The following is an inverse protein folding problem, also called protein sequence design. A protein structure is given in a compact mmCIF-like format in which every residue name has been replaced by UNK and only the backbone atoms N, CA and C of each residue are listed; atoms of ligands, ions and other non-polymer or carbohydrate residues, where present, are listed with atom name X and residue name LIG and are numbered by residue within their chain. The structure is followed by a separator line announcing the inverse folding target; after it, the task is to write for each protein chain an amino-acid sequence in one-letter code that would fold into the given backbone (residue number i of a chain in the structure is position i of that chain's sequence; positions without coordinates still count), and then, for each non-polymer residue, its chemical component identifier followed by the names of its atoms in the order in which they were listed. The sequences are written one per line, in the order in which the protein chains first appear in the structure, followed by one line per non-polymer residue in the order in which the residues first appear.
data_IF_491557496524
#
_entry.id   IF_491557496524
#
_cell.length_a   1.000
_cell.length_b   1.000
_cell.length_c   1.000
_cell.angle_alpha   90.00
_cell.angle_beta   90.00
_cell.angle_gamma   90.00
#
_symmetry.space_group_name_H-M   'P 1'
#
loop_
_entity.id
_entity.type
_entity.pdbx_description
1 polymer ?
#
# COMPACT_ATOMS: atom_id res chain seq x y z
N UNK A 1 8.82 -22.46 11.07
CA UNK A 1 8.88 -20.88 11.26
C UNK A 1 7.74 -20.30 11.79
N UNK A 2 7.17 -19.85 12.28
CA UNK A 2 5.95 -19.04 12.40
C UNK A 2 6.32 -17.70 11.41
N UNK A 3 5.98 -17.59 10.18
CA UNK A 3 5.74 -16.41 9.92
C UNK A 3 4.60 -15.45 10.08
N UNK A 4 4.48 -14.14 10.23
CA UNK A 4 3.69 -12.91 10.35
C UNK A 4 3.60 -12.10 9.31
N UNK A 5 3.02 -11.34 9.75
CA UNK A 5 3.02 -10.19 8.41
C UNK A 5 3.41 -8.60 8.93
N UNK A 6 4.42 -8.67 9.91
CA UNK A 6 5.30 -7.54 10.45
C UNK A 6 6.61 -7.52 9.72
N UNK A 7 6.72 -6.46 8.78
CA UNK A 7 7.73 -5.94 8.04
C UNK A 7 9.00 -6.22 9.02
N UNK A 8 9.84 -6.89 9.32
CA UNK A 8 11.11 -6.64 10.41
C UNK A 8 12.17 -7.13 9.74
N UNK A 9 13.57 -6.89 10.77
CA UNK A 9 14.86 -7.08 10.05
C UNK A 9 15.26 -8.84 9.89
N UNK A 10 16.13 -8.47 8.96
CA UNK A 10 16.68 -9.76 8.84
C UNK A 10 17.33 -10.68 10.01
N UNK A 11 16.74 -12.03 10.28
CA UNK A 11 17.12 -12.25 11.45
C UNK A 11 18.43 -13.51 11.00
N UNK A 12 19.53 -14.22 12.11
CA UNK A 12 20.21 -14.78 11.45
C UNK A 12 20.41 -15.63 13.16
N UNK A 13 20.35 -17.09 12.57
CA UNK A 13 21.03 -18.39 13.56
C UNK A 13 22.30 -18.89 13.19
N UNK A 14 22.87 -19.97 13.57
CA UNK A 14 23.98 -20.26 13.81
C UNK A 14 23.95 -22.26 14.30
N UNK A 15 23.85 -22.90 13.77
CA UNK A 15 24.24 -24.39 13.86
C UNK A 15 25.49 -24.50 14.16
N UNK A 16 26.03 -25.14 15.72
CA UNK A 16 27.08 -25.50 15.87
C UNK A 16 27.57 -27.13 16.18
N UNK A 17 28.40 -27.57 15.69
CA UNK A 17 28.24 -29.03 15.97
C UNK A 17 30.05 -29.18 17.33
N UNK A 18 29.46 -29.90 18.12
CA UNK A 18 30.03 -30.14 19.26
C UNK A 18 30.27 -31.72 19.34
N UNK A 19 31.45 -31.80 20.32
CA UNK A 19 31.53 -33.28 20.70
C UNK A 19 31.65 -34.22 19.72
N UNK A 20 32.81 -34.26 19.02
CA UNK A 20 33.22 -35.34 17.70
C UNK A 20 33.37 -36.29 18.64
N UNK A 21 32.95 -37.84 18.15
CA UNK A 21 33.48 -39.00 18.43
C UNK A 21 34.39 -39.57 18.09
N UNK A 22 34.72 -40.99 18.34
CA UNK A 22 35.78 -41.88 17.25
C UNK A 22 37.05 -41.52 16.84
N UNK A 23 37.40 -39.94 17.61
CA UNK A 23 38.73 -39.33 17.14
C UNK A 23 38.67 -38.21 15.84
N UNK A 24 37.11 -38.26 15.44
CA UNK A 24 37.17 -37.64 14.36
C UNK A 24 37.37 -35.84 14.92
N UNK A 25 37.74 -35.23 13.95
CA UNK A 25 37.78 -33.45 13.88
C UNK A 25 36.99 -32.71 13.13
N UNK A 26 36.13 -31.99 13.50
CA UNK A 26 35.53 -30.52 12.67
C UNK A 26 36.22 -30.02 12.41
N UNK A 27 36.20 -29.93 11.25
CA UNK A 27 36.19 -28.63 10.24
C UNK A 27 35.92 -27.65 9.75
N UNK A 28 35.11 -27.55 10.24
CA UNK A 28 33.51 -26.78 9.96
C UNK A 28 32.86 -26.60 11.28
N UNK A 29 33.11 -26.09 12.63
CA UNK A 29 32.15 -26.36 13.32
C UNK A 29 30.70 -25.85 13.39
N UNK A 30 31.00 -24.43 12.83
CA UNK A 30 29.83 -23.40 13.02
C UNK A 30 29.49 -23.38 11.29
N UNK A 31 27.65 -23.96 11.04
CA UNK A 31 27.11 -22.95 10.17
C UNK A 31 26.59 -21.71 10.15
N UNK A 32 26.26 -20.41 9.51
CA UNK A 32 25.23 -19.91 9.76
C UNK A 32 24.71 -19.71 9.04
N UNK A 33 23.02 -19.09 8.97
CA UNK A 33 22.36 -19.01 8.19
C UNK A 33 21.41 -17.72 8.17
N UNK A 34 20.33 -17.21 7.60
CA UNK A 34 19.47 -16.15 7.54
C UNK A 34 18.11 -16.75 7.70
N UNK A 35 17.60 -15.66 8.14
CA UNK A 35 15.55 -15.74 7.92
C UNK A 35 15.41 -14.51 7.25
N UNK A 36 14.71 -14.36 5.94
CA UNK A 36 14.82 -13.36 4.65
C UNK A 36 13.01 -12.46 5.75
N UNK A 37 13.30 -11.54 5.54
CA UNK A 37 11.56 -10.74 5.66
C UNK A 37 11.28 -11.19 4.39
N UNK A 38 9.87 -11.56 4.55
CA UNK A 38 9.07 -11.94 2.55
C UNK A 38 7.43 -10.82 2.98
N UNK A 39 7.72 -9.94 4.50
CA UNK A 39 6.39 -9.25 4.30
C UNK A 39 6.66 -8.01 3.98
N UNK A 40 5.59 -7.66 2.85
CA UNK A 40 4.94 -6.54 2.22
C UNK A 40 4.27 -5.51 2.77
N UNK A 41 4.60 -4.51 2.75
CA UNK A 41 3.57 -2.79 3.35
C UNK A 41 3.12 -1.95 2.29
N UNK A 42 1.98 -1.51 2.59
CA UNK A 42 1.29 -0.58 1.84
C UNK A 42 1.08 0.67 2.83
N UNK A 43 1.06 1.64 1.95
CA UNK A 43 0.84 3.27 2.40
C UNK A 43 0.28 4.09 1.68
N UNK A 44 -0.78 5.16 1.93
CA UNK A 44 -0.95 5.94 1.29
C UNK A 44 -0.95 7.70 1.46
N UNK A 45 -1.00 8.14 0.98
CA UNK A 45 -1.09 9.85 1.19
C UNK A 45 -2.16 10.62 0.26
N UNK A 46 -2.42 11.58 0.28
CA UNK A 46 -2.94 12.71 -0.42
C UNK A 46 -1.91 13.62 -0.92
N UNK A 47 -1.84 13.99 -2.16
CA UNK A 47 -0.98 14.70 -2.76
C UNK A 47 -1.58 16.10 -2.78
N UNK A 48 -3.21 16.34 -3.10
CA UNK A 48 -3.53 17.64 -2.60
C UNK A 48 -4.73 16.58 -1.69
N UNK A 49 -4.95 17.94 -0.40
CA UNK A 49 -5.98 16.97 0.46
C UNK A 49 -6.98 17.77 0.85
N UNK A 50 -7.03 19.72 -0.06
CA UNK A 50 -7.88 20.07 -0.05
C UNK A 50 -7.78 21.00 -1.57
N UNK A 51 -9.55 21.08 -2.35
CA UNK A 51 -9.40 21.42 -3.36
C UNK A 51 -10.65 22.63 -3.26
N UNK A 52 -10.60 23.49 -4.02
CA UNK A 52 -12.36 24.34 -4.09
C UNK A 52 -13.04 23.38 -4.81
N UNK A 53 -14.35 23.69 -4.60
CA UNK A 53 -15.33 22.57 -5.02
C UNK A 53 -15.86 22.46 -6.69
N UNK A 54 -15.37 23.97 -7.31
CA UNK A 54 -15.07 24.01 -9.14
C UNK A 54 -16.36 24.50 -8.98
N UNK A 55 -16.34 24.95 -10.44
CA UNK A 55 -17.58 25.73 -10.69
C UNK A 55 -18.05 25.36 -12.16
N UNK A 56 -16.86 24.33 -12.59
CA UNK A 56 -17.94 23.88 -14.34
C UNK A 56 -16.80 22.34 -14.71
N UNK A 57 -16.16 22.20 -14.34
CA UNK A 57 -14.72 20.85 -14.51
C UNK A 57 -14.82 20.25 -13.40
N UNK A 58 -14.09 19.12 -13.74
CA UNK A 58 -13.64 17.92 -12.67
C UNK A 58 -12.50 18.59 -12.23
N UNK A 59 -12.68 18.41 -10.20
CA UNK A 59 -11.40 18.98 -9.62
C UNK A 59 -10.79 17.69 -9.07
N UNK A 60 -9.83 17.37 -9.50
CA UNK A 60 -9.11 16.15 -9.74
C UNK A 60 -8.57 16.26 -7.86
N UNK A 61 -8.78 15.02 -7.34
CA UNK A 61 -7.86 14.41 -5.86
C UNK A 61 -6.77 13.52 -5.97
N UNK A 62 -5.97 13.59 -5.70
CA UNK A 62 -4.76 12.40 -5.89
C UNK A 62 -4.34 12.29 -4.79
N UNK A 63 -3.84 10.93 -5.05
CA UNK A 63 -3.03 10.45 -4.15
C UNK A 63 -1.86 9.49 -4.49
N UNK A 64 -0.82 9.08 -3.77
CA UNK A 64 0.06 8.89 -4.06
C UNK A 64 -0.02 7.27 -3.04
N UNK A 65 0.52 6.01 -3.70
CA UNK A 65 0.51 4.72 -2.92
C UNK A 65 2.00 3.99 -2.75
N UNK A 66 2.18 3.66 -1.36
CA UNK A 66 3.92 3.18 -1.37
C UNK A 66 4.39 1.78 -1.36
N UNK A 67 4.51 1.02 -1.67
CA UNK A 67 4.66 -0.39 -0.66
C UNK A 67 6.11 -0.04 -0.80
N UNK A 68 6.52 -0.79 0.38
CA UNK A 68 7.79 -1.51 0.84
C UNK A 68 7.89 -2.41 1.81
N UNK A 69 9.19 -2.92 2.62
CA UNK A 69 9.12 -4.11 2.95
C UNK A 69 9.86 -5.19 1.77
N UNK A 70 9.16 -6.63 1.63
CA UNK A 70 9.34 -7.43 0.55
C UNK A 70 8.44 -6.98 -0.79
N UNK A 71 9.19 -6.81 -1.50
CA UNK A 71 8.32 -6.05 -3.10
C UNK A 71 8.80 -7.18 -4.30
N UNK A 72 9.60 -8.44 -3.81
CA UNK A 72 9.77 -9.44 -4.93
C UNK A 72 8.53 -10.10 -5.90
N UNK A 73 7.33 -9.78 -5.20
CA UNK A 73 6.03 -10.78 -5.73
C UNK A 73 5.33 -9.67 -6.30
N UNK A 74 4.55 -9.65 -7.07
CA UNK A 74 3.39 -8.84 -7.34
C UNK A 74 2.32 -8.78 -6.59
N UNK A 75 1.79 -7.87 -6.64
CA UNK A 75 0.56 -7.70 -5.78
C UNK A 75 -0.21 -6.92 -6.05
N UNK A 76 -1.87 -7.01 -5.44
CA UNK A 76 -3.61 -5.95 -5.74
C UNK A 76 -3.45 -5.24 -4.23
N UNK A 77 -3.67 -4.12 -4.20
CA UNK A 77 -4.71 -3.95 -3.35
C UNK A 77 -6.34 -2.94 -3.76
N UNK A 78 -7.13 -3.36 -2.76
CA UNK A 78 -8.23 -2.52 -3.41
C UNK A 78 -8.61 -1.36 -2.47
N UNK A 79 -8.93 -0.45 -3.00
CA UNK A 79 -9.48 0.94 -2.70
C UNK A 79 -11.37 1.49 -2.48
N UNK A 80 -11.34 1.98 -1.52
CA UNK A 80 -12.52 2.99 -1.83
C UNK A 80 -12.96 3.76 -1.34
N UNK A 81 -13.89 4.86 -1.71
CA UNK A 81 -13.75 5.98 -1.09
C UNK A 81 -15.22 5.84 -0.25
N UNK A 82 -15.05 7.07 0.64
CA UNK A 82 -16.36 7.25 1.81
C UNK A 82 -16.38 8.23 2.23
N UNK A 83 -17.41 8.99 2.58
CA UNK A 83 -17.58 10.27 3.27
C UNK A 83 -17.14 10.22 4.83
N UNK A 84 -16.46 11.20 5.38
CA UNK A 84 -16.21 11.26 6.97
C UNK A 84 -16.36 12.67 7.36
N UNK A 85 -16.77 12.82 8.79
CA UNK A 85 -16.63 13.85 9.65
C UNK A 85 -18.22 14.19 9.86
N UNK A 86 -18.19 15.45 10.14
CA UNK A 86 -19.53 16.36 10.84
C UNK A 86 -20.42 16.45 9.25
N UNK A 87 -20.01 16.65 8.50
CA UNK A 87 -20.68 16.87 7.16
C UNK A 87 -19.94 16.06 6.04
N UNK A 88 -20.18 14.65 6.03
CA UNK A 88 -19.45 14.02 5.37
C UNK A 88 -20.22 13.76 3.59
N UNK A 89 -19.21 13.64 2.61
CA UNK A 89 -19.32 13.48 1.26
C UNK A 89 -19.88 12.76 0.92
N UNK A 90 -21.44 12.71 0.07
CA UNK A 90 -22.29 11.53 -0.39
C UNK A 90 -21.92 10.85 -1.72
N UNK A 91 -22.52 10.14 -2.48
CA UNK A 91 -22.80 9.27 -3.75
C UNK A 91 -22.82 10.86 -4.58
N UNK A 92 -23.94 11.70 -4.18
CA UNK A 92 -24.39 12.69 -5.17
C UNK A 92 -23.06 13.70 -5.38
N UNK A 93 -22.43 13.82 -4.53
CA UNK A 93 -21.27 14.24 -4.71
C UNK A 93 -20.05 13.54 -5.64
N UNK A 94 -20.28 12.46 -5.47
CA UNK A 94 -19.58 12.07 -7.04
C UNK A 94 -20.15 11.11 -7.75
N UNK A 95 -21.09 11.90 -8.30
CA UNK A 95 -21.51 11.69 -9.76
C UNK A 95 -22.48 10.84 -9.77
N UNK A 96 -23.34 10.10 -8.20
CA UNK A 96 -23.98 8.94 -7.82
C UNK A 96 -23.61 7.72 -7.72
N UNK A 97 -22.09 7.78 -7.33
CA UNK A 97 -22.00 6.38 -6.35
C UNK A 97 -19.87 6.96 -6.31
N UNK A 98 -19.62 6.39 -5.11
CA UNK A 98 -18.15 6.78 -4.48
C UNK A 98 -17.22 5.58 -5.40
N UNK A 99 -16.37 6.54 -5.87
CA UNK A 99 -15.46 5.73 -6.63
C UNK A 99 -14.23 4.61 -5.98
N UNK A 100 -14.56 3.35 -6.16
CA UNK A 100 -13.38 2.15 -5.81
C UNK A 100 -12.54 2.06 -6.73
N UNK A 101 -11.62 0.93 -6.38
CA UNK A 101 -10.72 0.22 -7.47
C UNK A 101 -9.99 -0.79 -7.13
N UNK A 102 -9.10 -0.88 -7.76
CA UNK A 102 -7.61 -2.19 -7.34
C UNK A 102 -6.26 -1.41 -7.74
N UNK A 103 -5.77 -1.43 -7.19
CA UNK A 103 -4.43 -0.94 -7.53
C UNK A 103 -3.21 -2.04 -7.68
N UNK A 104 -2.60 -2.14 -8.65
CA UNK A 104 -2.03 -3.31 -9.04
C UNK A 104 -0.16 -2.67 -8.88
N UNK A 105 0.17 -3.47 -7.93
CA UNK A 105 1.97 -3.53 -8.04
C UNK A 105 2.80 -4.54 -8.80
N UNK A 106 3.20 -4.43 -9.74
CA UNK A 106 4.59 -5.50 -10.10
C UNK A 106 5.69 -5.98 -9.23
N UNK A 107 5.75 -6.75 -9.43
CA UNK A 107 7.30 -7.20 -8.71
C UNK A 107 8.42 -6.10 -8.79
N UNK A 108 8.93 -5.49 -7.85
CA UNK A 108 9.58 -4.51 -7.56
C UNK A 108 8.99 -3.27 -7.45
N UNK A 109 7.87 -3.57 -7.92
CA UNK A 109 7.02 -1.62 -8.11
C UNK A 109 6.77 -1.09 -6.30
N UNK A 110 7.45 -0.18 -6.42
CA UNK A 110 7.09 0.37 -4.86
C UNK A 110 6.68 1.69 -4.84
N UNK A 111 5.82 2.76 -6.10
CA UNK A 111 5.05 3.57 -5.92
C UNK A 111 4.34 3.77 -7.51
N UNK A 112 2.82 4.07 -7.02
CA UNK A 112 1.94 4.59 -7.62
C UNK A 112 1.64 6.03 -7.28
N UNK A 113 2.05 6.53 -8.70
CA UNK A 113 1.89 8.30 -8.55
C UNK A 113 1.81 8.76 -9.55
N UNK A 114 0.69 9.80 -10.37
CA UNK A 114 0.55 10.25 -11.25
C UNK A 114 0.32 9.59 -12.87
N UNK A 115 0.39 8.54 -12.41
CA UNK A 115 0.35 7.72 -13.61
C UNK A 115 -1.99 7.58 -13.89
N UNK A 116 -2.27 7.49 -15.40
CA UNK A 116 -4.03 6.94 -15.42
C UNK A 116 -4.37 5.92 -14.87
N UNK A 117 -3.52 5.45 -14.04
CA UNK A 117 -3.84 4.38 -12.85
C UNK A 117 -3.52 4.82 -11.52
N UNK A 118 -3.35 6.21 -11.08
CA UNK A 118 -3.61 6.84 -10.09
C UNK A 118 -5.14 6.65 -9.15
N UNK A 119 -5.18 6.92 -8.73
CA UNK A 119 -6.91 7.09 -7.97
C UNK A 119 -7.08 8.50 -8.02
N UNK A 120 -7.60 8.31 -9.24
CA UNK A 120 -7.90 9.88 -9.35
C UNK A 120 -10.07 9.77 -9.35
N UNK A 121 -9.96 10.36 -7.94
CA UNK A 121 -11.24 10.74 -8.07
C UNK A 121 -11.96 11.67 -8.75
N UNK A 122 -12.35 11.17 -9.67
CA UNK A 122 -12.71 12.08 -11.34
C UNK A 122 -13.93 12.83 -11.05
N UNK A 123 -14.86 12.07 -10.10
CA UNK A 123 -16.21 13.32 -9.84
C UNK A 123 -16.36 13.80 -8.73
N UNK A 124 -16.46 14.73 -8.60
CA UNK A 124 -17.36 15.91 -7.79
C UNK A 124 -18.73 16.28 -8.74
N UNK A 125 -20.02 15.50 -8.43
CA UNK A 125 -20.86 15.65 -9.48
C UNK A 125 -22.15 16.97 -8.72
N UNK A 126 -21.78 18.39 -8.62
CA UNK A 126 -22.52 19.44 -7.29
C UNK A 126 -24.19 19.18 -7.67
N UNK A 127 -25.06 19.05 -6.93
CA UNK A 127 -26.70 19.59 -6.86
C UNK A 127 -26.53 20.95 -7.43
N UNK A 128 -27.42 21.67 -8.64
CA UNK A 128 -27.13 22.37 -9.30
C UNK A 128 -27.81 22.94 -7.56
N UNK A 129 -27.62 24.48 -7.41
CA UNK A 129 -27.66 25.87 -6.92
C UNK A 129 -28.65 26.27 -8.04
N UNK A 130 -30.14 25.83 -7.74
CA UNK A 130 -31.27 26.18 -8.01
C UNK A 130 -31.85 28.06 -7.05
N UNK A 131 -30.76 29.18 -7.58
CA UNK A 131 -31.77 30.43 -6.88
C UNK A 131 -32.71 30.67 -7.82
N UNK A 132 -33.98 30.37 -6.90
CA UNK A 132 -35.09 30.39 -7.70
C UNK A 132 -35.35 32.46 -7.33
N UNK A 133 -35.86 33.23 -8.26
CA UNK A 133 -36.08 34.54 -8.04
C UNK A 133 -37.57 34.95 -7.77
#
# INVERSE_FOLDING_TARGET
MNGDEINEAIKTFSVTLANPANGEVLVTETATAAILNDDATMAIAAVNSRQPEGNAEVTPYTFTITRGGDVNSATTVNYAVSGRGLNPADEADFGGQFPSGVVEFAAGETLKSDQPESIQIDRLLLKSVTTEN
#
